data_IF_734681188371
#
_entry.id   IF_734681188371
#
_cell.length_a   1.000
_cell.length_b   1.000
_cell.length_c   1.000
_cell.angle_alpha   90.00
_cell.angle_beta   90.00
_cell.angle_gamma   90.00
#
_symmetry.space_group_name_H-M   'P 1'
#
loop_
_entity.id
_entity.type
_entity.pdbx_description
1 polymer ?
#
# COMPACT_ATOMS: atom_id res chain seq x y z
N UNK A 1 12.69 32.15 7.80
CA UNK A 1 12.14 31.42 6.80
C UNK A 1 10.85 31.90 6.86
N UNK A 2 11.03 32.53 5.20
CA UNK A 2 9.48 33.54 5.17
C UNK A 2 8.66 32.33 4.68
N UNK A 3 7.59 32.82 4.79
CA UNK A 3 5.91 32.17 5.03
C UNK A 3 6.03 31.23 3.63
N UNK A 4 6.47 31.57 2.57
CA UNK A 4 6.05 31.16 1.15
C UNK A 4 6.58 29.79 1.03
N UNK A 5 8.44 29.88 2.06
CA UNK A 5 9.29 28.71 1.80
C UNK A 5 8.62 27.70 2.81
N UNK A 6 7.85 27.75 3.98
CA UNK A 6 7.87 26.51 4.24
C UNK A 6 6.25 26.29 3.56
N UNK A 7 5.02 27.05 3.05
CA UNK A 7 4.23 26.17 2.17
C UNK A 7 4.71 25.47 0.60
N UNK A 8 5.96 25.94 0.22
CA UNK A 8 6.89 25.01 -0.24
C UNK A 8 7.14 24.27 -0.19
N UNK A 9 7.61 23.58 1.26
CA UNK A 9 8.17 22.62 1.68
C UNK A 9 7.25 21.67 2.23
N UNK A 10 6.13 21.96 2.57
CA UNK A 10 4.93 21.39 2.57
C UNK A 10 4.54 20.48 1.86
N UNK A 11 4.32 20.92 0.72
CA UNK A 11 3.45 20.67 -0.76
C UNK A 11 4.75 19.67 -1.23
N UNK A 12 5.74 19.79 -1.32
CA UNK A 12 6.82 19.07 -1.40
C UNK A 12 6.96 17.57 -0.42
N UNK A 13 6.48 17.87 0.25
CA UNK A 13 6.76 16.76 1.32
C UNK A 13 5.55 15.67 1.29
N UNK A 14 4.58 16.40 0.80
CA UNK A 14 2.72 15.79 0.78
C UNK A 14 2.71 15.21 -0.74
N UNK A 15 3.70 15.61 -1.93
CA UNK A 15 4.15 14.81 -2.98
C UNK A 15 4.48 13.49 -3.01
N UNK A 16 5.99 13.97 -2.03
CA UNK A 16 6.79 12.38 -1.69
C UNK A 16 5.91 11.55 -1.22
N UNK A 17 5.09 11.86 -0.05
CA UNK A 17 4.64 10.90 0.79
C UNK A 17 3.37 10.18 -0.02
N UNK A 18 2.86 10.65 -0.71
CA UNK A 18 1.67 10.14 -2.07
C UNK A 18 3.06 9.53 -2.97
N UNK A 19 3.18 10.05 -3.87
CA UNK A 19 3.98 9.22 -4.59
C UNK A 19 4.93 8.14 -4.21
N UNK A 20 5.48 8.64 -3.46
CA UNK A 20 6.91 7.16 -2.90
C UNK A 20 6.58 6.12 -2.48
N UNK A 21 5.40 5.57 -1.82
CA UNK A 21 4.57 4.61 -1.66
C UNK A 21 4.14 4.12 -2.19
N UNK A 22 3.89 4.92 -3.84
CA UNK A 22 3.27 3.94 -4.80
C UNK A 22 4.41 3.42 -5.61
N UNK A 23 5.51 3.98 -6.26
CA UNK A 23 6.50 4.07 -6.57
C UNK A 23 7.40 2.60 -6.01
N UNK A 24 7.99 2.90 -4.77
CA UNK A 24 8.37 1.80 -3.85
C UNK A 24 7.29 -0.03 -4.00
N UNK A 25 5.96 0.30 -3.95
CA UNK A 25 5.36 -0.56 -4.38
C UNK A 25 5.40 -1.05 -5.32
N UNK A 26 5.39 -0.82 -6.62
CA UNK A 26 5.76 -0.78 -7.67
C UNK A 26 7.29 -1.57 -8.45
N UNK A 27 8.28 -0.79 -7.54
CA UNK A 27 9.28 -1.50 -7.73
C UNK A 27 10.12 -2.77 -6.91
N UNK A 28 9.11 -2.99 -5.70
CA UNK A 28 9.24 -4.16 -4.79
C UNK A 28 7.98 -5.28 -5.59
N UNK A 29 7.30 -4.44 -5.97
CA UNK A 29 6.56 -6.03 -7.10
C UNK A 29 6.95 -6.24 -7.90
N UNK A 30 7.47 -5.47 -8.81
CA UNK A 30 8.75 -6.02 -10.42
C UNK A 30 9.94 -7.37 -9.89
N UNK A 31 10.06 -7.47 -8.54
CA UNK A 31 11.29 -7.75 -7.60
C UNK A 31 11.06 -9.46 -8.28
N UNK A 32 11.70 -10.14 -8.01
CA UNK A 32 12.22 -11.78 -8.44
C UNK A 32 11.16 -12.13 -8.02
N UNK A 33 11.59 -12.07 -6.03
CA UNK A 33 11.10 -12.21 -4.74
C UNK A 33 9.57 -11.60 -4.76
N UNK A 34 8.35 -12.57 -4.92
CA UNK A 34 6.79 -12.17 -4.51
C UNK A 34 6.72 -11.48 -3.23
N UNK A 35 7.30 -11.70 -1.96
CA UNK A 35 7.03 -11.70 -0.87
C UNK A 35 7.55 -9.99 -0.50
N UNK A 36 8.72 -8.95 -1.26
CA UNK A 36 8.94 -8.08 -1.18
C UNK A 36 7.55 -7.17 -1.70
N UNK A 37 7.34 -7.22 -2.57
CA UNK A 37 5.96 -6.41 -3.59
C UNK A 37 4.67 -6.93 -2.67
N UNK A 38 4.55 -7.96 -1.00
CA UNK A 38 3.31 -7.53 -0.02
C UNK A 38 4.21 -6.71 1.10
N UNK A 39 5.65 -6.91 1.25
CA UNK A 39 5.84 -5.72 2.46
C UNK A 39 4.79 -4.54 3.16
N UNK A 40 4.80 -3.72 2.03
CA UNK A 40 4.37 -2.14 1.99
C UNK A 40 2.44 -3.13 2.56
N UNK A 41 2.54 -3.26 1.60
CA UNK A 41 0.56 -3.87 2.33
C UNK A 41 0.17 -4.74 3.71
N UNK A 42 1.24 -4.86 3.98
CA UNK A 42 1.24 -5.39 5.28
C UNK A 42 1.71 -4.66 6.25
N UNK A 43 2.50 -4.23 5.93
CA UNK A 43 2.81 -3.00 7.21
C UNK A 43 1.48 -2.15 7.21
N UNK A 44 1.09 -1.94 6.10
CA UNK A 44 -0.03 -1.11 6.42
C UNK A 44 -1.37 -1.86 7.11
N UNK A 45 -1.37 -2.87 6.83
CA UNK A 45 -2.73 -3.73 7.39
C UNK A 45 -2.24 -3.80 8.80
N UNK A 46 -1.14 -4.03 9.37
CA UNK A 46 -0.53 -4.48 10.75
C UNK A 46 -0.99 -2.67 11.34
N UNK A 47 -0.72 -1.40 10.76
CA UNK A 47 -0.96 -0.16 11.42
C UNK A 47 -2.59 -0.02 11.19
N UNK A 48 -3.30 -0.41 10.33
CA UNK A 48 -4.55 -0.40 10.70
C UNK A 48 -5.19 -1.44 12.05
N UNK A 49 -4.56 -2.06 11.86
CA UNK A 49 -5.14 -2.84 13.41
C UNK A 49 -4.88 -2.33 14.63
N UNK A 50 -3.34 -1.94 14.57
CA UNK A 50 -2.72 -1.14 15.70
C UNK A 50 -3.97 -0.01 16.12
N UNK A 51 -4.33 1.23 14.96
CA UNK A 51 -4.67 2.04 15.08
C UNK A 51 -6.49 2.27 15.56
N UNK A 52 -6.87 0.32 14.82
CA UNK A 52 -7.82 0.10 15.95
C UNK A 52 -7.96 -0.12 17.50
N UNK A 53 -7.48 -0.92 17.72
CA UNK A 53 -7.06 -1.68 18.89
C UNK A 53 -6.43 -0.39 19.82
N UNK A 54 -5.62 0.64 19.58
CA UNK A 54 -5.45 1.85 20.21
C UNK A 54 -6.49 2.85 20.51
N UNK A 55 -7.57 2.88 19.94
CA UNK A 55 -8.89 4.05 20.18
C UNK A 55 -9.91 3.51 21.09
N UNK A 56 -9.74 1.84 21.04
CA UNK A 56 -10.90 1.16 21.79
C UNK A 56 -10.19 0.87 23.20
N UNK A 57 -8.54 1.51 23.56
CA UNK A 57 -8.68 0.88 24.77
C UNK A 57 -8.50 2.16 26.16
N UNK A 58 -8.95 3.28 25.38
CA UNK A 58 -9.01 4.81 25.90
C UNK A 58 -10.56 5.78 25.88
N UNK A 59 -11.53 4.75 25.42
CA UNK A 59 -12.58 5.44 25.40
C UNK A 59 -13.58 4.39 26.07
N UNK A 60 -14.66 5.47 26.99
CA UNK A 60 -15.12 4.80 27.64
C UNK A 60 -16.54 5.14 27.03
N UNK A 61 -16.67 4.08 25.87
CA UNK A 61 -17.81 3.78 25.02
C UNK A 61 -18.55 2.63 25.07
N UNK A 62 -19.67 2.33 24.24
CA UNK A 62 -20.55 1.43 24.90
C UNK A 62 -19.88 0.45 23.66
N UNK A 63 -20.67 -0.97 24.14
CA UNK A 63 -19.98 -1.89 22.64
C UNK A 63 -20.45 -2.01 21.56
N UNK A 64 -21.55 -1.15 21.22
CA UNK A 64 -22.10 -1.24 19.98
C UNK A 64 -20.92 0.21 19.07
N UNK A 65 -21.07 1.31 19.85
CA UNK A 65 -20.23 2.35 19.37
C UNK A 65 -18.42 1.85 19.11
N UNK A 66 -18.08 1.02 20.17
CA UNK A 66 -16.91 -0.05 19.79
C UNK A 66 -17.11 -0.78 18.29
N UNK A 67 -17.66 -0.86 17.76
CA UNK A 67 -18.05 -2.27 17.06
C UNK A 67 -17.94 -1.12 15.70
N UNK A 68 -19.02 -0.26 15.63
CA UNK A 68 -18.97 1.08 14.51
C UNK A 68 -17.87 1.44 14.37
N UNK A 69 -17.17 1.79 15.37
CA UNK A 69 -15.95 2.37 15.05
C UNK A 69 -14.62 1.24 14.56
N UNK A 70 -14.67 0.27 14.73
CA UNK A 70 -14.00 -1.12 14.25
C UNK A 70 -13.76 -1.10 12.93
N UNK A 71 -15.67 -1.20 11.92
CA UNK A 71 -15.67 -1.18 11.33
C UNK A 71 -15.24 -0.05 10.37
N UNK A 72 -15.64 0.89 10.61
CA UNK A 72 -15.52 2.48 9.80
C UNK A 72 -13.77 2.58 9.49
N UNK A 73 -13.40 2.44 10.83
CA UNK A 73 -11.58 2.58 10.44
C UNK A 73 -10.49 1.62 9.71
N UNK A 74 -11.34 0.53 10.08
CA UNK A 74 -10.69 -0.50 9.58
C UNK A 74 -11.19 -0.59 8.17
N UNK A 75 -12.08 -0.14 7.28
CA UNK A 75 -12.67 0.20 6.26
C UNK A 75 -11.80 1.13 5.56
N UNK A 76 -12.41 2.71 5.90
CA UNK A 76 -11.17 3.31 5.54
C UNK A 76 -9.32 3.20 5.77
N UNK A 77 -9.01 2.61 6.51
CA UNK A 77 -7.30 2.87 6.67
C UNK A 77 -6.87 1.53 5.63
N UNK A 78 -8.19 0.53 5.26
CA UNK A 78 -7.80 -0.76 4.27
C UNK A 78 -7.65 -0.23 3.07
N UNK A 79 -8.15 0.83 2.76
CA UNK A 79 -8.61 1.40 1.47
C UNK A 79 -7.08 1.60 0.85
N UNK A 80 -5.90 2.47 1.21
CA UNK A 80 -4.51 2.11 0.78
C UNK A 80 -4.08 1.03 0.63
N UNK A 81 -4.60 -0.16 1.27
CA UNK A 81 -3.75 -2.08 1.19
C UNK A 81 -4.79 -2.19 -0.07
N UNK A 82 -5.88 -2.35 -0.27
CA UNK A 82 -6.57 -2.65 -1.55
C UNK A 82 -5.79 -1.78 -2.84
N UNK A 83 -5.31 -0.76 -2.64
CA UNK A 83 -5.11 -0.24 -3.30
C UNK A 83 -3.44 -0.41 -4.10
N UNK A 84 -2.68 -0.59 -2.95
CA UNK A 84 -1.66 -1.44 -2.91
C UNK A 84 -1.32 -2.88 -3.19
N UNK A 85 -2.81 -3.58 -3.12
CA UNK A 85 -2.52 -4.99 -3.36
C UNK A 85 -2.82 -5.41 -4.55
N UNK A 86 -3.89 -3.80 -5.02
CA UNK A 86 -3.96 -4.09 -6.71
C UNK A 86 -3.20 -3.87 -7.93
N UNK A 87 -1.97 -2.71 -7.48
CA UNK A 87 -0.58 -2.91 -7.92
C UNK A 87 0.35 -3.72 -8.39
N UNK A 88 0.22 -4.55 -6.75
CA UNK A 88 0.70 -5.93 -6.47
C UNK A 88 0.42 -6.81 -7.65
N UNK A 89 -0.73 -7.16 -8.04
CA UNK A 89 -1.31 -8.09 -8.58
C UNK A 89 -1.10 -7.83 -9.91
N UNK A 90 -1.49 -6.69 -10.18
CA UNK A 90 -1.17 -6.26 -11.91
C UNK A 90 0.18 -5.95 -12.19
N UNK A 91 1.22 -5.78 -11.95
CA UNK A 91 2.46 -5.60 -11.69
C UNK A 91 2.70 -7.36 -11.87
N UNK A 92 2.10 -8.19 -11.09
CA UNK A 92 3.00 -9.68 -10.75
C UNK A 92 2.46 -10.30 -12.39
N UNK A 93 1.17 -9.70 -12.55
CA UNK A 93 0.39 -10.73 -14.06
C UNK A 93 1.20 -10.18 -15.44
N UNK A 94 1.73 -9.05 -15.02
CA UNK A 94 2.42 -8.37 -16.56
C UNK A 94 4.09 -9.27 -16.48
N UNK A 95 4.38 -9.03 -15.60
CA UNK A 95 5.76 -10.18 -15.37
C UNK A 95 5.53 -11.70 -15.81
N UNK A 96 4.38 -12.11 -14.86
CA UNK A 96 3.89 -13.45 -15.91
C UNK A 96 3.61 -13.74 -17.53
N UNK A 97 3.17 -12.79 -17.90
CA UNK A 97 2.89 -12.93 -19.41
C UNK A 97 4.22 -12.19 -19.77
N UNK A 98 4.92 -11.54 -20.02
CA UNK A 98 6.16 -11.06 -20.26
C UNK A 98 7.21 -12.84 -20.41
N UNK A 99 7.50 -13.20 -19.32
CA UNK A 99 8.45 -14.60 -18.75
C UNK A 99 7.54 -15.83 -20.19
N UNK A 100 6.58 -15.83 -20.10
CA UNK A 100 5.53 -16.73 -21.32
C UNK A 100 5.68 -16.54 -22.72
N UNK A 101 6.44 -14.68 -22.73
CA UNK A 101 6.25 -14.77 -24.27
C UNK A 101 7.73 -14.83 -24.58
N UNK A 102 8.58 -14.32 -24.17
CA UNK A 102 10.02 -14.69 -23.94
C UNK A 102 10.63 -16.40 -24.14
N UNK A 103 9.44 -17.21 -23.23
CA UNK A 103 10.07 -18.67 -23.31
C UNK A 103 9.54 -18.93 -24.83
N UNK A 104 8.09 -18.57 -25.32
CA UNK A 104 8.02 -19.08 -26.97
C UNK A 104 8.79 -18.51 -27.74
N UNK A 105 9.49 -17.15 -27.71
CA UNK A 105 10.49 -16.84 -28.42
C UNK A 105 11.72 -17.42 -28.34
N UNK A 106 12.50 -18.24 -27.17
CA UNK A 106 13.29 -19.04 -27.27
C UNK A 106 12.89 -20.30 -28.16
N UNK A 107 11.77 -20.98 -27.74
CA UNK A 107 11.46 -22.04 -28.67
C UNK A 107 11.41 -22.05 -30.26
N UNK A 108 10.61 -20.78 -30.60
CA UNK A 108 10.49 -20.31 -31.98
C UNK A 108 12.26 -20.59 -33.01
N UNK A 109 13.23 -20.05 -31.85
CA UNK A 109 14.50 -19.67 -32.67
C UNK A 109 15.70 -20.84 -32.77
N UNK A 110 14.50 -21.84 -32.47
CA UNK A 110 15.83 -23.45 -31.58
C UNK A 110 15.36 -24.48 -32.85
#
# INVERSE_FOLDING_TARGET
MSTLFEISLRILFLLIALAGPIILQIFLSKGSNKWLGLVLPVINFIFSIMAVLGITIFADQSTAEILIQFITIFLVFNIPTIILLSIYFACREKLKKNKQIDKMKIQDLN
#
